data_IF_125208841011
#
_entry.id   IF_125208841011
#
_cell.length_a   1.000
_cell.length_b   1.000
_cell.length_c   1.000
_cell.angle_alpha   90.00
_cell.angle_beta   90.00
_cell.angle_gamma   90.00
#
_symmetry.space_group_name_H-M   'P 1'
#
loop_
_entity.id
_entity.type
_entity.pdbx_description
1 polymer ?
#
# COMPACT_ATOMS: atom_id res chain seq x y z
N UNK A 1 -56.25 -23.21 -18.87
CA UNK A 1 -56.42 -22.50 -17.64
C UNK A 1 -55.14 -23.05 -16.62
N UNK A 2 -54.69 -24.48 -16.84
CA UNK A 2 -53.64 -24.25 -15.63
C UNK A 2 -52.65 -23.87 -17.10
N UNK A 3 -52.42 -23.71 -17.59
CA UNK A 3 -51.22 -23.45 -18.69
C UNK A 3 -50.92 -21.89 -18.29
N UNK A 4 -51.78 -21.36 -18.01
CA UNK A 4 -51.24 -19.69 -18.06
C UNK A 4 -50.85 -19.47 -16.64
N UNK A 5 -51.55 -20.14 -15.47
CA UNK A 5 -50.45 -20.47 -13.68
C UNK A 5 -49.20 -20.19 -13.95
N UNK A 6 -48.75 -21.38 -14.78
CA UNK A 6 -47.57 -21.61 -15.14
C UNK A 6 -46.46 -20.94 -15.42
N UNK A 7 -46.83 -19.85 -16.36
CA UNK A 7 -45.98 -19.09 -17.12
C UNK A 7 -46.16 -17.96 -15.55
N UNK A 8 -47.43 -17.60 -15.70
CA UNK A 8 -47.03 -16.11 -14.59
C UNK A 8 -46.23 -16.68 -13.05
N UNK A 9 -45.99 -17.98 -12.91
CA UNK A 9 -45.19 -18.89 -11.64
C UNK A 9 -44.04 -18.38 -11.83
N UNK A 10 -43.67 -18.72 -13.15
CA UNK A 10 -42.13 -18.53 -13.64
C UNK A 10 -41.57 -17.22 -13.84
N UNK A 11 -42.57 -16.72 -14.19
CA UNK A 11 -41.89 -14.70 -14.51
C UNK A 11 -41.91 -14.45 -13.41
N UNK A 12 -42.49 -14.15 -12.47
CA UNK A 12 -42.64 -13.94 -11.13
C UNK A 12 -41.02 -14.35 -9.97
N UNK A 13 -41.09 -15.70 -10.72
CA UNK A 13 -39.33 -16.08 -9.98
C UNK A 13 -37.84 -15.72 -10.31
N UNK A 14 -38.64 -15.38 -11.72
CA UNK A 14 -37.83 -14.76 -12.59
C UNK A 14 -37.35 -13.83 -12.06
N UNK A 15 -38.12 -12.84 -12.07
CA UNK A 15 -38.19 -11.59 -11.29
C UNK A 15 -37.38 -11.09 -10.57
N UNK A 16 -37.91 -11.74 -9.48
CA UNK A 16 -37.80 -11.93 -7.84
C UNK A 16 -35.93 -12.10 -7.75
N UNK A 17 -35.88 -13.56 -8.77
CA UNK A 17 -34.66 -13.42 -8.74
C UNK A 17 -33.19 -12.96 -9.07
N UNK A 18 -33.88 -12.30 -10.98
CA UNK A 18 -32.79 -10.72 -11.30
C UNK A 18 -32.77 -9.41 -9.86
N UNK A 19 -33.64 -9.14 -9.07
CA UNK A 19 -33.67 -8.22 -8.22
C UNK A 19 -32.78 -8.53 -7.36
N UNK A 20 -32.79 -10.04 -6.35
CA UNK A 20 -31.98 -10.41 -6.24
C UNK A 20 -30.29 -10.31 -6.47
N UNK A 21 -29.99 -10.79 -7.01
CA UNK A 21 -29.08 -10.85 -8.07
C UNK A 21 -28.37 -9.28 -8.53
N UNK A 22 -29.12 -8.39 -8.74
CA UNK A 22 -28.77 -6.61 -8.68
C UNK A 22 -28.91 -6.04 -7.10
N UNK A 23 -29.22 -6.41 -6.15
CA UNK A 23 -28.69 -6.26 -5.04
C UNK A 23 -27.62 -6.49 -3.90
N UNK A 24 -27.68 -7.60 -4.88
CA UNK A 24 -26.04 -8.57 -4.26
C UNK A 24 -24.70 -7.84 -4.65
N UNK A 25 -25.25 -7.65 -6.37
CA UNK A 25 -23.76 -6.82 -7.24
C UNK A 25 -23.49 -5.59 -6.54
N UNK A 26 -24.56 -4.51 -6.27
CA UNK A 26 -24.65 -3.14 -5.98
C UNK A 26 -23.71 -3.40 -4.80
N UNK A 27 -24.43 -4.01 -3.52
CA UNK A 27 -23.82 -4.30 -2.06
C UNK A 27 -22.04 -4.61 -2.46
N UNK A 28 -21.57 -5.25 -3.39
CA UNK A 28 -20.43 -5.84 -3.65
C UNK A 28 -19.66 -4.70 -3.77
N UNK A 29 -20.25 -3.79 -5.14
CA UNK A 29 -19.29 -2.66 -5.39
C UNK A 29 -19.24 -1.65 -4.68
N UNK A 30 -20.07 -0.89 -3.73
CA UNK A 30 -19.81 -0.05 -2.79
C UNK A 30 -19.02 -0.52 -1.59
N UNK A 31 -19.38 -1.99 -1.39
CA UNK A 31 -18.33 -2.46 0.05
C UNK A 31 -16.26 -2.47 -0.41
N UNK A 32 -16.45 -2.40 -1.69
CA UNK A 32 -15.18 -2.24 -2.76
C UNK A 32 -14.76 -0.87 -2.44
N UNK A 33 -15.71 -0.17 -2.92
CA UNK A 33 -15.08 1.32 -3.05
C UNK A 33 -14.77 2.28 -1.65
N UNK A 34 -16.03 1.44 -0.65
CA UNK A 34 -16.25 2.11 0.64
C UNK A 34 -14.78 1.23 1.47
N UNK A 35 -14.41 0.63 1.35
CA UNK A 35 -13.26 -0.38 1.93
C UNK A 35 -11.77 0.21 1.53
N UNK A 36 -11.48 0.75 0.14
CA UNK A 36 -10.86 1.51 -0.31
C UNK A 36 -10.52 2.82 0.00
N UNK A 37 -11.80 3.21 0.04
CA UNK A 37 -11.87 5.03 0.46
C UNK A 37 -11.16 5.12 1.68
N UNK A 38 -11.79 4.07 2.58
CA UNK A 38 -11.68 4.06 4.26
C UNK A 38 -10.18 3.53 4.36
N UNK A 39 -9.56 2.60 3.39
CA UNK A 39 -7.86 2.42 3.85
C UNK A 39 -7.42 3.32 3.53
N UNK A 40 -7.68 4.01 2.04
CA UNK A 40 -7.15 5.37 1.86
C UNK A 40 -6.99 6.30 2.58
N UNK A 41 -7.98 6.52 3.99
CA UNK A 41 -8.73 7.54 4.77
C UNK A 41 -7.57 7.46 6.29
N UNK A 42 -7.72 5.96 6.13
CA UNK A 42 -6.68 5.60 7.75
C UNK A 42 -5.09 5.78 7.02
N UNK A 43 -4.89 5.53 5.89
CA UNK A 43 -3.51 5.24 5.45
C UNK A 43 -3.39 6.90 5.06
N UNK A 44 -4.15 8.10 4.93
CA UNK A 44 -3.24 9.52 5.18
C UNK A 44 -3.17 10.22 6.56
N UNK A 45 -4.37 9.88 7.76
CA UNK A 45 -4.22 9.75 9.19
C UNK A 45 -2.94 9.87 9.89
N UNK A 46 -2.44 8.52 9.84
CA UNK A 46 -1.15 8.33 10.39
C UNK A 46 0.19 9.00 9.73
N UNK A 47 -0.11 9.75 9.07
CA UNK A 47 0.93 10.48 8.38
C UNK A 47 0.93 12.01 8.56
N UNK A 48 -0.24 12.14 9.01
CA UNK A 48 -0.29 14.33 9.64
C UNK A 48 0.94 14.85 10.84
N UNK A 49 1.36 14.07 11.46
CA UNK A 49 2.49 14.22 12.24
C UNK A 49 3.75 13.72 11.98
N UNK A 50 4.28 13.87 10.50
CA UNK A 50 6.13 13.26 10.18
C UNK A 50 6.56 14.64 10.40
N UNK A 51 7.21 14.72 11.58
CA UNK A 51 8.27 15.64 12.12
C UNK A 51 9.42 15.06 11.79
N UNK A 52 9.89 13.89 11.18
CA UNK A 52 11.14 13.17 11.04
C UNK A 52 11.03 13.52 9.62
N UNK A 53 12.72 13.70 9.22
CA UNK A 53 13.37 13.91 7.71
C UNK A 53 12.80 12.81 7.09
N UNK A 54 12.88 11.73 7.36
CA UNK A 54 12.28 10.00 6.85
C UNK A 54 11.44 9.29 8.05
N UNK A 55 10.23 9.16 7.13
CA UNK A 55 8.96 8.40 8.09
C UNK A 55 8.50 7.23 7.19
N UNK A 56 8.61 6.33 7.67
CA UNK A 56 7.97 5.31 6.94
C UNK A 56 6.92 4.19 8.04
N UNK A 57 5.69 4.37 7.58
CA UNK A 57 4.22 3.93 8.04
C UNK A 57 3.53 2.80 6.93
N UNK A 58 3.25 1.60 7.65
CA UNK A 58 3.56 1.35 9.01
C UNK A 58 5.34 1.07 9.27
N UNK A 59 5.24 1.18 10.54
CA UNK A 59 6.94 0.64 11.10
C UNK A 59 7.61 -0.87 10.60
N UNK A 60 6.13 -1.57 10.54
CA UNK A 60 6.41 -2.87 10.97
C UNK A 60 5.19 -3.46 9.52
N UNK A 61 5.03 -4.78 9.18
CA UNK A 61 4.14 -5.37 8.58
C UNK A 61 4.13 -6.57 8.46
N UNK A 62 2.99 -7.56 8.61
CA UNK A 62 3.19 -9.14 8.05
C UNK A 62 2.94 -9.04 6.58
N UNK A 63 3.44 -10.33 6.22
CA UNK A 63 2.96 -10.49 4.87
C UNK A 63 2.60 -12.05 4.63
N UNK A 64 2.08 -12.75 3.85
CA UNK A 64 2.07 -14.17 3.77
C UNK A 64 3.06 -14.40 3.35
N UNK A 65 3.71 -15.73 2.35
CA UNK A 65 4.69 -16.12 1.52
C UNK A 65 4.03 -16.40 0.37
N UNK A 66 5.23 -15.85 -0.44
CA UNK A 66 4.59 -15.04 -1.63
C UNK A 66 3.54 -14.44 -1.88
N UNK A 67 3.66 -13.61 -1.12
CA UNK A 67 2.60 -12.22 -1.04
C UNK A 67 3.37 -11.43 -1.06
N UNK A 68 2.42 -10.12 -1.32
CA UNK A 68 3.12 -8.53 -1.61
C UNK A 68 2.27 -7.65 -0.61
N UNK A 69 3.66 -6.82 -0.40
CA UNK A 69 2.39 -5.31 0.71
C UNK A 69 3.05 -4.35 0.23
N UNK A 70 2.10 -3.07 0.08
CA UNK A 70 3.21 -1.33 -0.09
C UNK A 70 3.03 -1.10 1.30
N UNK A 71 4.03 -0.03 1.41
CA UNK A 71 3.91 0.21 2.48
C UNK A 71 4.33 1.97 2.10
N UNK A 72 3.62 2.83 3.09
CA UNK A 72 4.05 4.14 2.82
C UNK A 72 5.41 4.87 3.52
N UNK A 73 6.16 5.78 2.29
CA UNK A 73 7.67 6.42 2.70
C UNK A 73 7.22 7.94 2.34
N UNK A 74 7.46 8.60 3.16
CA UNK A 74 7.67 9.92 3.03
C UNK A 74 8.64 10.62 3.64
N UNK A 75 9.25 11.85 2.87
CA UNK A 75 10.25 12.67 3.40
C UNK A 75 10.12 13.70 3.44
N UNK A 76 10.40 14.57 4.59
CA UNK A 76 10.12 15.54 4.72
C UNK A 76 11.25 16.12 4.56
N UNK A 77 11.44 17.37 3.80
CA UNK A 77 12.95 18.52 4.03
C UNK A 77 12.84 19.87 4.72
N UNK A 78 13.58 18.88 6.18
CA UNK A 78 13.79 19.78 7.08
C UNK A 78 15.31 20.78 6.82
N UNK A 79 15.60 21.12 6.24
CA UNK A 79 16.91 22.39 5.40
C UNK A 79 16.35 23.29 5.19
N UNK A 80 16.88 24.79 5.12
CA UNK A 80 16.49 25.39 4.78
C UNK A 80 16.74 26.14 3.68
N UNK A 81 16.82 24.94 2.50
CA UNK A 81 17.53 25.14 1.37
C UNK A 81 16.52 23.79 0.73
N UNK A 82 16.77 23.92 -0.77
CA UNK A 82 15.37 23.44 -1.47
C UNK A 82 16.90 21.96 -1.94
N UNK A 83 16.24 21.38 -1.53
CA UNK A 83 16.89 19.64 -1.81
C UNK A 83 16.42 18.64 -2.71
N UNK A 84 17.17 17.84 -3.85
CA UNK A 84 16.96 16.72 -4.67
C UNK A 84 16.82 15.67 -3.77
N UNK A 85 15.83 14.52 -3.41
CA UNK A 85 16.27 13.53 -2.73
C UNK A 85 15.68 11.92 -3.73
N UNK A 86 16.39 10.96 -3.14
CA UNK A 86 16.32 10.17 -3.95
C UNK A 86 16.88 8.78 -2.60
N UNK A 87 15.57 7.94 -2.76
CA UNK A 87 15.73 7.11 -1.52
C UNK A 87 16.03 5.45 -1.92
N UNK A 88 16.66 4.54 -1.38
CA UNK A 88 17.38 3.32 -1.94
C UNK A 88 16.62 2.73 -1.04
N UNK A 89 16.70 1.12 -1.15
CA UNK A 89 16.05 0.13 -0.18
C UNK A 89 17.06 -1.02 -0.63
N UNK A 90 16.84 -1.86 0.72
CA UNK A 90 17.82 -2.95 0.53
C UNK A 90 17.50 -3.88 1.73
N UNK A 91 17.71 -5.39 1.58
CA UNK A 91 16.48 -6.26 2.53
C UNK A 91 17.73 -6.69 3.44
N UNK A 92 17.25 -7.00 4.86
CA UNK A 92 17.99 -7.25 5.80
C UNK A 92 18.74 -8.06 5.58
N UNK A 93 19.88 -8.75 5.38
CA UNK A 93 20.21 -10.70 5.60
C UNK A 93 19.24 -11.28 4.90
N UNK A 94 18.46 -11.37 3.97
CA UNK A 94 17.18 -12.12 3.30
C UNK A 94 17.52 -11.76 1.75
N UNK A 95 17.63 -12.93 1.23
CA UNK A 95 17.79 -13.23 -0.18
C UNK A 95 16.68 -13.23 -1.08
N UNK A 96 15.33 -13.94 0.38
CA UNK A 96 14.21 -14.42 -0.70
C UNK A 96 13.22 -12.74 -0.22
N UNK A 97 13.80 -11.56 0.85
CA UNK A 97 12.97 -10.55 0.27
C UNK A 97 13.17 -9.30 -0.91
N UNK A 98 12.31 -9.10 -1.20
CA UNK A 98 12.48 -7.81 -2.37
C UNK A 98 11.65 -6.22 -1.65
N UNK A 99 12.29 -5.51 -1.63
CA UNK A 99 12.35 -4.17 -1.51
C UNK A 99 12.03 -3.64 -2.88
N UNK A 100 11.11 -2.92 -3.50
CA UNK A 100 11.39 -2.16 -4.34
C UNK A 100 10.12 -1.07 -4.12
N UNK A 101 10.69 -0.01 -4.89
CA UNK A 101 9.42 0.99 -5.22
C UNK A 101 8.50 0.79 -6.39
N UNK A 102 7.54 0.90 -5.84
CA UNK A 102 6.23 0.88 -7.06
C UNK A 102 6.23 1.45 -8.21
N UNK A 103 6.54 2.76 -8.22
CA UNK A 103 7.14 3.51 -9.18
C UNK A 103 8.28 3.20 -10.30
N UNK A 104 9.33 2.91 -9.90
CA UNK A 104 10.68 2.20 -10.59
C UNK A 104 10.47 1.08 -11.05
N UNK A 105 9.60 0.17 -9.80
CA UNK A 105 10.12 -1.63 -9.48
C UNK A 105 11.30 -1.78 -9.41
N UNK A 106 12.07 -0.90 -9.17
CA UNK A 106 13.17 -1.24 -8.54
C UNK A 106 13.77 -0.68 -7.10
N UNK A 107 14.96 -0.93 -6.52
CA UNK A 107 15.43 -0.47 -4.96
C UNK A 107 15.96 0.85 -5.36
N UNK A 108 16.04 1.74 -5.86
CA UNK A 108 16.04 3.11 -5.99
C UNK A 108 15.03 3.87 -6.37
N UNK A 109 14.20 4.79 -5.59
CA UNK A 109 13.24 5.43 -6.22
C UNK A 109 13.68 6.69 -7.39
N UNK A 110 12.59 7.46 -7.99
CA UNK A 110 12.83 8.72 -8.87
C UNK A 110 13.24 9.59 -7.70
N UNK A 111 13.78 10.48 -8.53
CA UNK A 111 14.86 11.56 -7.69
C UNK A 111 13.56 12.77 -7.45
N UNK A 112 13.06 13.60 -6.35
CA UNK A 112 12.24 14.23 -6.00
C UNK A 112 12.76 15.19 -5.51
N UNK A 113 12.70 16.61 -5.96
CA UNK A 113 12.90 18.32 -5.79
C UNK A 113 11.97 18.29 -4.62
N UNK A 114 12.74 18.76 -3.54
CA UNK A 114 11.94 19.44 -2.15
C UNK A 114 11.76 20.49 -1.87
N UNK A 115 10.92 21.50 -2.03
CA UNK A 115 11.48 23.18 -1.34
C UNK A 115 11.57 22.51 0.26
N UNK A 116 12.19 23.96 0.82
CA UNK A 116 12.22 23.78 2.20
C UNK A 116 10.74 23.44 3.10
N UNK A 117 10.95 23.27 3.87
CA UNK A 117 9.78 22.46 5.15
C UNK A 117 8.65 21.87 4.14
N UNK A 118 8.66 21.23 3.04
CA UNK A 118 7.80 20.23 1.82
C UNK A 118 8.11 19.28 2.16
N UNK A 119 6.76 18.00 1.86
CA UNK A 119 6.84 16.53 2.06
C UNK A 119 6.82 16.38 0.94
N UNK A 120 7.64 15.42 0.92
CA UNK A 120 7.50 14.28 -0.70
C UNK A 120 6.00 13.58 -0.87
N UNK A 121 5.54 13.63 -2.13
CA UNK A 121 3.58 12.71 -2.28
C UNK A 121 4.40 11.39 -1.55
N UNK A 122 3.31 11.03 -1.15
CA UNK A 122 3.75 9.17 -0.72
C UNK A 122 4.19 8.54 -1.75
N UNK A 123 5.16 7.75 -1.32
CA UNK A 123 6.34 6.93 -1.91
C UNK A 123 5.63 5.73 -2.15
N UNK A 124 4.77 4.87 -2.36
CA UNK A 124 4.54 3.60 -1.95
C UNK A 124 6.30 2.35 -2.57
N UNK A 125 6.58 2.17 -1.53
CA UNK A 125 7.26 0.92 -1.09
C UNK A 125 6.30 -0.79 -1.22
N UNK A 126 6.93 -1.09 -2.11
CA UNK A 126 6.73 -2.63 -2.45
C UNK A 126 7.64 -4.08 -1.54
N UNK A 127 6.84 -5.01 -0.52
CA UNK A 127 7.68 -5.51 0.26
C UNK A 127 7.13 -6.95 -0.44
N UNK A 128 8.05 -7.51 -1.18
CA UNK A 128 7.58 -8.70 -1.69
C UNK A 128 8.19 -10.27 -1.44
N UNK A 129 7.63 -11.23 -0.72
CA UNK A 129 7.94 -12.49 -0.35
C UNK A 129 8.50 -13.31 -1.31
N UNK A 130 9.29 -13.94 -1.70
CA UNK A 130 9.95 -15.09 -2.76
C UNK A 130 10.21 -16.28 -2.55
N UNK A 131 8.78 -16.73 -1.46
CA UNK A 131 8.55 -18.09 -0.79
C UNK A 131 9.95 -18.40 -0.02
N UNK A 132 10.22 -17.74 1.19
CA UNK A 132 10.90 -17.44 1.98
C UNK A 132 10.53 -18.78 3.10
N UNK A 133 9.12 -18.70 3.21
CA UNK A 133 8.71 -19.02 4.52
C UNK A 133 8.36 -18.31 5.74
N UNK A 134 8.33 -19.07 6.85
CA UNK A 134 7.82 -18.09 8.31
C UNK A 134 9.32 -17.37 8.82
N UNK A 135 9.57 -16.15 8.88
CA UNK A 135 10.75 -15.28 9.32
C UNK A 135 10.29 -14.06 9.51
N UNK A 136 11.57 -13.71 10.91
CA UNK A 136 11.31 -12.01 10.59
C UNK A 136 12.25 -11.76 10.00
N UNK A 137 12.22 -10.47 9.07
CA UNK A 137 13.16 -9.64 8.45
C UNK A 137 12.90 -7.97 8.21
N UNK A 138 13.47 -7.37 7.49
CA UNK A 138 13.02 -6.50 7.23
C UNK A 138 13.75 -5.55 5.89
N UNK A 139 13.56 -4.46 5.64
CA UNK A 139 14.10 -3.14 4.54
C UNK A 139 14.76 -2.31 5.26
N UNK A 140 15.76 -1.65 4.77
CA UNK A 140 16.35 -0.01 5.54
C UNK A 140 15.91 0.54 3.77
N UNK A 141 15.46 1.32 4.52
CA UNK A 141 15.27 2.45 3.32
C UNK A 141 16.32 3.49 4.29
N UNK A 142 16.91 4.13 2.83
CA UNK A 142 18.32 4.85 3.00
C UNK A 142 17.75 6.49 2.09
N UNK A 143 17.83 7.70 2.70
CA UNK A 143 17.47 8.65 1.90
C UNK A 143 18.42 9.40 1.50
N UNK A 144 18.59 9.42 0.29
CA UNK A 144 20.41 10.60 -0.47
C UNK A 144 19.75 11.85 -0.95
N UNK A 145 20.58 13.08 -0.64
CA UNK A 145 20.12 13.94 -0.92
C UNK A 145 19.79 15.03 0.40
N UNK A 146 20.87 16.10 0.58
CA UNK A 146 20.64 17.00 1.86
C UNK A 146 21.83 16.49 2.39
N UNK A 147 21.84 17.53 3.23
CA UNK A 147 23.06 17.58 4.25
C UNK A 147 23.05 16.59 5.58
N UNK A 148 21.47 16.22 5.60
CA UNK A 148 21.43 15.12 6.12
C UNK A 148 20.82 13.50 5.33
N UNK A 149 22.02 13.46 4.53
CA UNK A 149 22.03 12.77 3.62
C UNK A 149 22.20 11.14 3.87
N UNK A 150 22.09 10.59 4.83
CA UNK A 150 22.46 9.51 5.63
C UNK A 150 21.11 8.71 6.62
N UNK A 151 19.93 9.75 6.55
CA UNK A 151 18.68 9.48 7.22
C UNK A 151 18.28 7.91 6.86
N UNK A 152 18.11 7.30 7.69
CA UNK A 152 17.79 5.30 7.59
C UNK A 152 16.87 4.91 8.10
N UNK A 153 15.94 4.21 7.66
CA UNK A 153 14.53 4.05 8.52
C UNK A 153 14.70 2.61 8.20
N UNK A 154 14.10 1.84 9.21
CA UNK A 154 14.08 0.56 8.80
C UNK A 154 12.61 -0.10 9.19
N UNK A 155 12.11 -0.53 8.02
CA UNK A 155 10.77 -1.68 8.18
C UNK A 155 11.03 -2.50 8.31
N UNK A 156 10.34 -3.02 9.47
CA UNK A 156 10.27 -4.35 10.20
C UNK A 156 9.09 -5.01 8.99
N UNK A 157 9.91 -6.58 8.76
CA UNK A 157 8.80 -7.50 8.17
C UNK A 157 8.63 -9.15 8.57
N UNK A 158 7.25 -9.14 9.10
CA UNK A 158 7.03 -10.49 9.52
C UNK A 158 6.43 -11.35 8.64
N UNK A 159 6.99 -12.23 8.13
CA UNK A 159 6.50 -13.33 6.96
C UNK A 159 6.03 -14.45 7.49
N UNK A 160 4.49 -14.65 8.15
CA UNK A 160 3.50 -15.31 8.64
C UNK A 160 2.34 -16.48 8.08
N UNK A 161 2.19 -17.17 8.55
CA UNK A 161 1.37 -18.41 7.47
C UNK A 161 0.15 -17.89 6.96
#
# INVERSE_FOLDING_TARGET
>A
MTTIIVIVIGVALLSFGLFFVNKIRIGVLDLSDATFEDAQKQLSEGLSDVTKFLTISPDSVSIQPDGDRSVKVVVLNLEERDVKVKLVTTPIKDDKLRCLFYDTKESESLEYPLTSGAKTPVIPLLVQDLNGGIRATGCRVVVSGGQTSESQGTLLVRVDK
#
